data_IF_896519190485
#
_entry.id   IF_896519190485
#
_cell.length_a   1.000
_cell.length_b   1.000
_cell.length_c   1.000
_cell.angle_alpha   90.00
_cell.angle_beta   90.00
_cell.angle_gamma   90.00
#
_symmetry.space_group_name_H-M   'P 1'
#
loop_
_entity.id
_entity.type
_entity.pdbx_description
1 polymer ?
#
# COMPACT_ATOMS: atom_id res chain seq x y z
N UNK A 1 9.70 -3.71 22.66
CA UNK A 1 8.27 -3.46 22.77
C UNK A 1 7.15 -2.87 23.58
N UNK A 2 7.75 -3.20 25.18
CA UNK A 2 7.48 -2.37 26.74
C UNK A 2 7.63 -1.16 26.74
N UNK A 3 9.31 -0.44 25.79
CA UNK A 3 9.30 0.58 26.01
C UNK A 3 8.70 1.46 25.04
N UNK A 4 8.08 1.16 23.84
CA UNK A 4 7.70 1.44 22.63
C UNK A 4 6.16 1.81 23.22
N UNK A 5 5.19 0.52 23.56
CA UNK A 5 3.83 1.40 24.86
C UNK A 5 3.87 1.83 25.76
N UNK A 6 4.95 1.85 26.48
CA UNK A 6 5.85 3.31 26.95
C UNK A 6 5.07 4.69 26.60
N UNK A 7 5.44 4.74 25.36
CA UNK A 7 5.89 5.70 24.69
C UNK A 7 4.44 6.21 23.99
N UNK A 8 3.48 5.75 24.48
CA UNK A 8 2.02 5.68 23.23
C UNK A 8 1.85 4.63 21.95
N UNK A 9 2.85 3.62 22.04
CA UNK A 9 2.83 3.26 20.52
C UNK A 9 2.12 1.57 20.38
N UNK A 10 1.12 1.64 19.92
CA UNK A 10 0.78 -0.06 20.12
C UNK A 10 1.44 -0.68 19.13
N UNK A 11 2.39 -0.95 19.17
CA UNK A 11 3.35 -2.47 18.31
C UNK A 11 2.72 -3.48 17.93
N UNK A 12 2.22 -3.95 16.67
CA UNK A 12 1.16 -5.21 15.99
C UNK A 12 2.20 -6.06 15.80
N UNK A 13 2.52 -7.44 16.18
CA UNK A 13 3.49 -7.83 14.62
C UNK A 13 2.19 -8.93 14.06
N UNK A 14 2.99 -8.84 12.45
CA UNK A 14 1.17 -9.65 11.82
C UNK A 14 2.39 -11.27 11.77
N UNK A 15 1.64 -11.99 11.34
CA UNK A 15 2.05 -13.05 10.85
C UNK A 15 2.47 -13.20 9.36
N UNK A 16 2.54 -12.27 8.86
CA UNK A 16 3.09 -12.51 7.32
C UNK A 16 4.46 -11.20 7.23
N UNK A 17 5.23 -11.72 6.77
CA UNK A 17 6.81 -11.27 6.21
C UNK A 17 6.36 -10.03 6.31
N UNK A 18 7.86 -9.53 5.84
CA UNK A 18 7.81 -7.65 5.52
C UNK A 18 8.26 -7.02 6.77
N UNK A 19 8.96 -5.54 6.59
CA UNK A 19 9.06 -4.90 7.32
C UNK A 19 7.96 -4.04 8.25
N UNK A 20 8.37 -3.24 9.12
CA UNK A 20 7.42 -2.28 9.92
C UNK A 20 7.20 -1.41 8.45
N UNK A 21 5.76 -1.02 8.85
CA UNK A 21 4.71 -0.33 8.27
C UNK A 21 4.15 0.97 9.28
N UNK A 22 4.03 1.87 8.82
CA UNK A 22 3.36 2.89 9.42
C UNK A 22 1.93 2.60 9.42
N UNK A 23 1.10 2.84 10.50
CA UNK A 23 -0.53 2.16 10.59
C UNK A 23 -1.02 3.82 11.30
N UNK A 24 -2.11 3.66 11.10
CA UNK A 24 -3.34 4.98 11.89
C UNK A 24 -4.12 5.50 10.64
N UNK A 25 -5.04 6.41 11.73
CA UNK A 25 -6.43 7.14 11.08
C UNK A 25 -6.08 7.51 9.41
N UNK A 26 -4.85 7.84 9.14
CA UNK A 26 -4.50 8.46 7.44
C UNK A 26 -4.33 7.71 6.83
N UNK A 27 -4.26 6.34 6.95
CA UNK A 27 -4.13 5.23 5.88
C UNK A 27 -4.92 4.67 5.24
N UNK A 28 -5.03 4.20 3.75
CA UNK A 28 -6.05 3.45 3.21
C UNK A 28 -5.15 1.92 2.97
N UNK A 29 -6.23 0.69 3.10
CA UNK A 29 -5.46 -0.20 2.94
C UNK A 29 -6.61 -0.95 2.08
N UNK A 30 -6.26 -0.91 0.30
CA UNK A 30 -6.84 -1.83 -0.34
C UNK A 30 -6.27 -3.07 -0.49
N UNK A 31 -7.10 -3.80 -0.84
CA UNK A 31 -7.14 -5.35 -0.95
C UNK A 31 -8.04 -5.99 -1.76
N UNK A 32 -7.63 -7.03 -3.06
CA UNK A 32 -7.78 -7.52 -3.99
C UNK A 32 -7.48 -9.61 -3.96
N UNK A 33 -8.60 -9.88 -3.79
CA UNK A 33 -8.46 -11.07 -4.06
C UNK A 33 -8.50 -11.99 -5.54
N UNK A 34 -7.66 -12.21 -6.03
CA UNK A 34 -7.49 -12.75 -7.31
C UNK A 34 -7.82 -14.71 -7.41
N UNK A 35 -8.93 -14.94 -7.96
CA UNK A 35 -8.57 -16.97 -8.02
C UNK A 35 -7.04 -17.11 -8.87
N UNK A 36 -6.68 -18.07 -8.67
CA UNK A 36 -5.05 -18.48 -9.58
C UNK A 36 -5.62 -19.64 -9.97
N UNK A 37 -6.22 -19.03 -11.35
CA UNK A 37 -6.92 -19.81 -12.34
C UNK A 37 -5.80 -20.55 -13.51
N UNK A 38 -5.09 -19.36 -13.64
CA UNK A 38 -3.53 -19.86 -14.76
C UNK A 38 -2.44 -20.24 -14.26
N UNK A 39 -2.05 -20.89 -15.61
CA UNK A 39 -0.68 -22.04 -14.91
C UNK A 39 0.53 -20.43 -15.32
N UNK A 40 0.09 -19.38 -16.07
CA UNK A 40 1.00 -18.38 -16.25
C UNK A 40 0.54 -17.36 -14.72
N UNK A 41 0.46 -17.89 -14.29
CA UNK A 41 0.25 -16.84 -13.21
C UNK A 41 1.50 -16.08 -12.30
N UNK A 42 2.13 -15.13 -13.00
CA UNK A 42 3.45 -14.47 -12.28
C UNK A 42 2.98 -13.04 -11.37
N UNK A 43 3.81 -13.09 -9.96
CA UNK A 43 3.79 -12.21 -9.17
C UNK A 43 4.26 -10.95 -9.42
N UNK A 44 4.42 -10.74 -10.57
CA UNK A 44 4.47 -9.18 -11.29
C UNK A 44 3.63 -9.24 -12.39
N UNK A 45 2.70 -9.89 -12.59
CA UNK A 45 1.38 -9.69 -13.05
C UNK A 45 0.55 -9.40 -12.53
N UNK A 46 0.10 -9.96 -11.08
CA UNK A 46 -0.38 -9.79 -9.86
C UNK A 46 -0.25 -8.30 -9.29
N UNK A 47 1.11 -7.96 -9.23
CA UNK A 47 1.60 -6.45 -8.74
C UNK A 47 0.87 -5.59 -9.97
N UNK A 48 1.12 -5.70 -11.21
CA UNK A 48 0.56 -4.97 -12.29
C UNK A 48 -0.88 -4.51 -12.31
N UNK A 49 -1.55 -6.02 -11.88
CA UNK A 49 -3.41 -5.76 -11.85
C UNK A 49 -3.76 -5.01 -10.55
N UNK A 50 -2.39 -4.76 -9.30
CA UNK A 50 -2.94 -3.88 -8.53
C UNK A 50 -2.22 -2.51 -8.21
N UNK A 51 -1.41 -1.77 -9.12
CA UNK A 51 -0.46 -0.96 -8.80
C UNK A 51 -1.39 -0.31 -10.39
N UNK A 52 -1.56 -0.98 -11.53
CA UNK A 52 -2.22 -0.08 -12.48
C UNK A 52 -3.19 0.83 -12.45
N UNK A 53 -4.17 0.01 -11.81
CA UNK A 53 -5.76 1.23 -11.52
C UNK A 53 -5.10 2.22 -10.17
N UNK A 54 -4.33 2.23 -9.14
CA UNK A 54 -3.87 2.97 -8.55
C UNK A 54 -2.88 4.40 -9.37
N UNK A 55 -2.60 4.25 -10.39
CA UNK A 55 -1.21 4.92 -10.89
C UNK A 55 -2.34 5.53 -11.69
N UNK A 56 -3.25 5.23 -12.71
CA UNK A 56 -4.19 5.85 -13.44
C UNK A 56 -5.21 6.56 -12.91
N UNK A 57 -5.47 6.29 -11.73
CA UNK A 57 -6.15 7.64 -10.72
C UNK A 57 -5.60 8.32 -9.93
N UNK A 58 -3.93 8.17 -9.57
CA UNK A 58 -3.34 9.21 -9.10
C UNK A 58 -2.77 10.25 -10.10
N UNK A 59 -2.93 9.69 -11.63
CA UNK A 59 -3.06 10.42 -13.21
C UNK A 59 -4.63 11.38 -12.78
N UNK A 60 -5.32 10.89 -12.36
CA UNK A 60 -6.97 11.52 -12.33
C UNK A 60 -6.21 12.74 -11.55
N UNK A 61 -5.48 12.93 -10.74
CA UNK A 61 -4.91 13.97 -9.60
C UNK A 61 -4.35 15.00 -10.28
N UNK A 62 -3.62 14.70 -11.26
CA UNK A 62 -2.27 15.43 -11.72
C UNK A 62 -1.01 14.61 -11.25
N UNK A 63 -1.11 13.63 -10.51
CA UNK A 63 0.16 13.42 -9.59
C UNK A 63 0.77 12.04 -10.57
N UNK A 64 2.23 12.41 -11.11
CA UNK A 64 2.71 11.53 -12.16
C UNK A 64 3.58 10.43 -10.51
N UNK A 65 2.94 9.03 -11.19
CA UNK A 65 3.03 7.67 -10.59
C UNK A 65 3.70 6.54 -11.07
N UNK A 66 4.56 6.14 -10.78
CA UNK A 66 5.41 4.89 -11.13
C UNK A 66 5.88 3.73 -10.16
N UNK A 67 5.79 2.40 -10.50
CA UNK A 67 6.42 1.65 -9.64
C UNK A 67 8.00 1.38 -9.72
N UNK A 68 8.54 1.04 -8.44
CA UNK A 68 9.65 0.96 -8.09
C UNK A 68 10.38 0.68 -6.83
N UNK A 69 11.38 0.38 -6.32
CA UNK A 69 12.19 0.30 -5.22
C UNK A 69 12.79 1.52 -5.02
N UNK A 70 12.81 1.80 -3.81
CA UNK A 70 13.31 2.99 -3.12
C UNK A 70 13.73 3.02 -1.43
N UNK A 71 15.06 2.59 -1.79
CA UNK A 71 15.97 2.27 -0.71
C UNK A 71 16.12 3.47 0.09
N UNK A 72 15.85 3.18 1.79
CA UNK A 72 15.64 4.53 2.87
C UNK A 72 14.27 4.25 2.86
N UNK A 73 13.28 3.79 2.37
CA UNK A 73 11.76 3.95 2.50
C UNK A 73 11.28 2.81 3.39
N UNK A 74 10.23 3.13 4.42
CA UNK A 74 9.84 2.34 5.04
C UNK A 74 9.00 0.59 4.14
N UNK A 75 9.73 -0.52 4.46
CA UNK A 75 9.36 -1.92 4.32
C UNK A 75 9.55 -1.38 2.56
N UNK A 76 10.37 -1.10 2.29
CA UNK A 76 10.70 -1.14 0.92
C UNK A 76 10.71 -2.69 0.05
N UNK A 77 9.89 -2.70 -1.46
CA UNK A 77 10.16 -3.52 -2.25
C UNK A 77 9.95 -2.93 -3.37
N UNK A 78 9.80 -3.68 -4.21
CA UNK A 78 10.14 -3.55 -6.20
C UNK A 78 8.71 -2.70 -6.67
N UNK A 79 7.95 -3.37 -5.92
CA UNK A 79 6.26 -2.42 -6.14
C UNK A 79 5.87 -1.25 -5.33
N UNK A 80 7.03 -0.57 -4.81
CA UNK A 80 6.18 1.03 -4.00
C UNK A 80 5.53 1.48 -5.46
N UNK A 81 4.40 2.54 -4.83
CA UNK A 81 3.94 3.04 -6.09
C UNK A 81 4.59 4.89 -5.44
N UNK A 82 5.59 5.44 -6.32
CA UNK A 82 6.34 6.28 -6.65
C UNK A 82 5.65 7.17 -6.78
N UNK A 83 5.50 8.75 -6.14
CA UNK A 83 5.16 10.03 -6.79
C UNK A 83 6.00 10.89 -6.80
N UNK A 84 6.72 11.86 -7.61
CA UNK A 84 7.77 12.77 -7.92
C UNK A 84 9.20 11.96 -6.51
N UNK A 85 8.94 10.80 -7.03
CA UNK A 85 10.25 9.87 -6.68
C UNK A 85 10.51 9.98 -4.99
N UNK A 86 9.41 9.88 -4.17
CA UNK A 86 9.00 9.50 -2.96
C UNK A 86 7.86 8.76 -2.81
N UNK A 87 8.00 7.75 -2.11
CA UNK A 87 7.19 6.46 -1.50
C UNK A 87 5.98 7.11 -1.34
N UNK A 88 4.50 6.76 -1.92
CA UNK A 88 3.40 7.33 -1.26
C UNK A 88 2.52 5.90 -1.12
N UNK A 89 2.76 4.53 -1.54
CA UNK A 89 2.37 3.64 -1.32
C UNK A 89 3.16 2.03 -1.28
N UNK A 90 3.15 1.27 0.05
CA UNK A 90 3.35 0.06 -0.22
C UNK A 90 2.88 -0.80 -0.52
N UNK A 91 3.23 -1.48 -1.21
CA UNK A 91 2.17 -2.89 -1.69
C UNK A 91 2.80 -4.31 -1.27
N UNK A 92 1.86 -5.71 -1.29
CA UNK A 92 2.59 -6.53 -0.55
C UNK A 92 1.29 -7.78 -1.29
N UNK A 93 2.25 -9.32 -1.57
CA UNK A 93 0.98 -9.93 -2.16
C UNK A 93 1.40 -11.78 -1.37
N UNK A 94 0.05 -12.46 -0.47
CA UNK A 94 0.21 -13.13 -0.06
C UNK A 94 -0.43 -14.41 -1.20
N UNK A 95 0.37 -15.88 -1.46
CA UNK A 95 -0.50 -16.64 -2.48
C UNK A 95 -0.37 -17.43 -1.36
N UNK A 96 -1.64 -18.47 -1.40
CA UNK A 96 -2.48 -19.45 -0.66
C UNK A 96 -2.97 -20.39 -1.27
N UNK A 97 -3.21 -21.41 -0.99
CA UNK A 97 -3.73 -22.50 -1.69
C UNK A 97 -2.87 -23.56 -2.60
N UNK A 98 -4.36 -24.14 -3.40
CA UNK A 98 -3.30 -25.33 -4.70
C UNK A 98 -2.65 -24.64 -5.61
N UNK A 99 -2.00 -25.22 -6.81
CA UNK A 99 -0.90 -25.26 -7.59
C UNK A 99 -1.92 -24.48 -8.73
N UNK A 100 -1.76 -23.24 -9.21
CA UNK A 100 -2.11 -23.00 -10.86
C UNK A 100 -2.71 -23.86 -11.68
N UNK A 101 -3.81 -24.16 -12.17
CA UNK A 101 -4.28 -24.27 -13.36
C UNK A 101 -4.54 -26.11 -12.81
N UNK A 102 -4.42 -26.60 -11.87
CA UNK A 102 -4.99 -27.76 -11.25
C UNK A 102 -6.18 -27.86 -10.90
N UNK A 103 -7.42 -28.56 -11.24
CA UNK A 103 -8.58 -28.96 -10.93
C UNK A 103 -8.02 -29.46 -9.05
N UNK A 104 -8.80 -28.70 -8.40
CA UNK A 104 -8.49 -28.74 -6.93
C UNK A 104 -10.08 -28.53 -6.03
N UNK A 105 -10.05 -29.08 -5.19
CA UNK A 105 -11.69 -29.06 -4.35
C UNK A 105 -10.96 -27.68 -3.56
N UNK A 106 -9.16 -27.06 -3.31
CA UNK A 106 -9.33 -25.87 -2.41
C UNK A 106 -8.38 -25.67 -3.99
N UNK A 107 -8.91 -24.39 -4.58
CA UNK A 107 -8.40 -23.69 -5.74
C UNK A 107 -7.55 -22.28 -4.81
N UNK A 108 -6.29 -22.31 -5.81
CA UNK A 108 -5.48 -21.38 -5.27
C UNK A 108 -6.18 -19.85 -5.30
N UNK A 109 -5.46 -19.10 -4.61
CA UNK A 109 -6.11 -17.28 -4.64
C UNK A 109 -4.67 -16.31 -4.14
N UNK A 110 -4.94 -15.16 -4.68
CA UNK A 110 -4.20 -14.56 -4.48
C UNK A 110 -4.45 -13.36 -3.56
N UNK A 111 -3.85 -13.02 -2.78
CA UNK A 111 -4.29 -11.69 -2.16
C UNK A 111 -3.23 -10.31 -2.22
N UNK A 112 -3.41 -9.42 -2.93
CA UNK A 112 -2.97 -7.99 -3.42
C UNK A 112 -2.89 -6.88 -2.34
N UNK A 113 -2.29 -6.43 -1.71
CA UNK A 113 -2.88 -5.09 -1.32
C UNK A 113 -1.31 -4.16 -1.05
N UNK A 114 -2.52 -2.91 -1.27
CA UNK A 114 -1.74 -2.00 -1.12
C UNK A 114 -2.16 -0.81 0.30
N UNK A 115 -1.05 -0.54 0.35
CA UNK A 115 -1.10 0.63 1.68
C UNK A 115 -0.72 1.94 1.46
N UNK A 116 -1.91 3.10 1.08
CA UNK A 116 -1.66 4.10 0.35
C UNK A 116 -1.82 5.07 1.88
N UNK A 117 -0.97 5.88 2.11
CA UNK A 117 -0.22 6.75 3.06
C UNK A 117 -1.26 8.08 2.68
N UNK A 118 -2.15 8.76 3.02
CA UNK A 118 -3.18 9.37 2.57
C UNK A 118 -2.79 11.16 3.45
N UNK A 119 -2.52 10.33 4.81
CA UNK A 119 -1.86 11.77 5.78
C UNK A 119 -1.27 11.32 7.16
N UNK A 120 -0.27 11.08 7.16
CA UNK A 120 0.41 10.86 8.39
C UNK A 120 1.71 11.88 8.64
N UNK A 121 1.87 11.43 9.98
CA UNK A 121 3.28 12.37 10.51
C UNK A 121 4.47 11.32 10.13
N UNK A 122 5.06 11.62 8.82
CA UNK A 122 6.10 10.55 8.19
C UNK A 122 7.61 10.64 9.15
N UNK A 123 7.99 11.89 9.66
CA UNK A 123 9.31 12.07 10.16
C UNK A 123 8.69 11.46 11.47
N UNK A 124 7.69 11.40 12.55
CA UNK A 124 7.19 10.66 13.45
C UNK A 124 7.61 9.06 13.21
N UNK A 125 6.36 8.90 12.12
CA UNK A 125 6.99 7.52 11.84
C UNK A 125 7.79 7.06 11.31
N UNK A 126 8.67 7.65 10.65
CA UNK A 126 10.59 7.23 10.75
C UNK A 126 11.15 6.85 11.89
N UNK A 127 11.40 8.24 12.53
CA UNK A 127 12.00 8.21 13.74
C UNK A 127 11.04 6.40 14.86
N UNK A 128 10.04 6.56 14.81
CA UNK A 128 9.21 5.13 15.57
C UNK A 128 9.92 3.80 15.37
N UNK A 129 9.77 4.01 14.01
CA UNK A 129 10.43 2.81 12.69
C UNK A 129 11.74 2.40 13.35
N UNK A 130 12.47 3.50 12.95
CA UNK A 130 13.93 3.47 13.69
C UNK A 130 14.43 2.79 15.02
N UNK A 131 13.79 3.48 15.87
CA UNK A 131 13.81 3.17 17.26
C UNK A 131 13.05 1.50 17.48
N UNK A 132 12.04 1.06 16.47
CA UNK A 132 12.24 -0.26 16.76
C UNK A 132 13.18 -1.25 16.39
N UNK A 133 13.67 -0.77 15.18
CA UNK A 133 15.07 -1.43 14.43
C UNK A 133 16.44 -1.35 15.37
N UNK A 134 16.43 -0.25 15.93
CA UNK A 134 17.34 -0.39 16.87
C UNK A 134 17.49 -0.85 17.86
N UNK A 135 16.04 -0.75 18.86
CA UNK A 135 15.99 -1.96 19.75
C UNK A 135 15.99 -3.42 19.13
N UNK A 136 15.33 -3.86 18.12
CA UNK A 136 15.64 -5.05 17.46
C UNK A 136 16.40 -5.64 16.62
N UNK A 137 17.91 -4.97 16.83
CA UNK A 137 19.47 -5.17 16.30
C UNK A 137 19.26 -5.37 14.73
N UNK A 138 18.44 -4.48 14.13
CA UNK A 138 18.82 -4.22 13.01
C UNK A 138 19.08 -3.15 12.26
N UNK A 139 19.84 -2.96 11.44
CA UNK A 139 20.83 -1.80 10.97
C UNK A 139 20.19 -0.86 9.92
N UNK A 140 18.81 -1.23 9.62
CA UNK A 140 18.35 -0.85 8.14
C UNK A 140 17.75 0.91 9.60
N UNK A 141 17.75 1.68 8.56
CA UNK A 141 17.05 3.29 8.85
C UNK A 141 15.99 3.35 7.76
N UNK A 142 15.29 3.90 8.14
CA UNK A 142 13.84 4.51 7.46
C UNK A 142 14.49 6.48 6.84
N UNK A 143 14.41 6.89 6.44
CA UNK A 143 14.41 8.30 6.08
C UNK A 143 13.12 8.90 5.74
N UNK A 144 13.02 9.48 6.57
CA UNK A 144 11.21 10.33 6.29
C UNK A 144 11.59 10.74 4.56
N UNK A 145 12.57 11.29 4.46
CA UNK A 145 12.72 12.38 3.25
C UNK A 145 12.43 11.35 2.21
N UNK A 146 12.51 9.93 2.08
CA UNK A 146 11.76 8.79 0.88
C UNK A 146 10.53 8.74 0.98
N UNK A 147 9.68 9.47 1.83
CA UNK A 147 8.08 8.91 1.50
C UNK A 147 7.60 10.12 1.39
N UNK A 148 5.90 10.32 1.17
CA UNK A 148 5.22 11.42 1.05
C UNK A 148 3.87 10.98 1.42
N UNK A 149 2.94 11.77 1.50
CA UNK A 149 1.70 11.56 1.76
C UNK A 149 0.85 12.23 0.63
N UNK A 150 -0.74 11.52 0.64
CA UNK A 150 -1.52 12.29 -0.46
C UNK A 150 -2.03 14.03 -0.21
N UNK A 151 -2.41 14.07 1.48
CA UNK A 151 -2.20 15.35 1.85
C UNK A 151 -1.27 16.32 1.50
N UNK A 152 0.25 16.02 1.22
CA UNK A 152 1.31 16.61 0.90
C UNK A 152 1.47 17.61 -0.49
N UNK A 153 0.76 15.99 -1.24
CA UNK A 153 0.90 16.24 -3.05
C UNK A 153 -0.55 16.55 -3.22
N UNK A 154 -1.15 16.88 -2.61
CA UNK A 154 -2.54 17.61 -2.97
C UNK A 154 -3.12 18.47 -2.15
N UNK A 155 -2.83 19.40 -1.23
CA UNK A 155 -3.04 19.92 -0.05
C UNK A 155 -4.48 20.64 -0.10
N UNK A 156 -4.98 21.14 -0.96
CA UNK A 156 -6.39 21.48 -1.27
C UNK A 156 -7.18 21.35 -1.12
N UNK A 157 -7.17 19.50 -1.25
CA UNK A 157 -8.07 18.40 -1.26
C UNK A 157 -8.47 18.42 -0.20
N UNK A 158 -7.54 18.64 0.70
CA UNK A 158 -8.07 17.81 2.22
C UNK A 158 -8.04 19.24 3.49
N UNK A 159 -8.24 20.36 2.67
CA UNK A 159 -8.40 21.24 3.79
C UNK A 159 -9.60 21.50 4.94
N UNK A 160 -9.16 21.62 5.86
CA UNK A 160 -10.08 21.42 7.31
C UNK A 160 -10.18 19.69 7.48
N UNK A 161 -9.98 18.62 6.97
CA UNK A 161 -10.33 17.29 7.03
C UNK A 161 -8.74 17.00 7.86
N UNK A 162 -9.45 16.34 9.14
CA UNK A 162 -9.09 15.12 10.05
C UNK A 162 -8.26 14.22 9.08
N UNK A 163 -7.37 13.41 9.86
CA UNK A 163 -6.51 11.95 8.87
C UNK A 163 -7.71 11.42 8.54
N UNK A 164 -8.66 10.98 9.49
CA UNK A 164 -9.51 9.78 9.42
C UNK A 164 -10.62 10.55 8.30
N UNK A 165 -10.88 11.86 8.41
CA UNK A 165 -11.77 12.06 7.58
C UNK A 165 -10.85 12.19 6.08
N UNK A 166 -10.02 12.56 5.69
CA UNK A 166 -9.33 12.49 4.46
C UNK A 166 -8.96 10.93 3.78
N UNK A 167 -8.56 10.28 4.77
CA UNK A 167 -8.46 8.81 4.22
C UNK A 167 -10.11 8.24 4.09
N UNK A 168 -10.91 8.57 4.46
CA UNK A 168 -12.36 7.98 4.48
C UNK A 168 -13.15 8.61 3.40
N UNK A 169 -12.54 9.98 3.29
CA UNK A 169 -12.80 10.62 1.36
C UNK A 169 -11.89 9.77 0.38
N UNK A 170 -10.35 9.57 0.51
CA UNK A 170 -10.13 8.74 -0.55
C UNK A 170 -10.27 7.63 -0.37
N UNK A 171 -11.19 6.87 0.29
CA UNK A 171 -11.82 5.18 0.45
C UNK A 171 -13.05 5.67 -0.57
N UNK A 172 -13.56 6.32 -0.34
CA UNK A 172 -14.96 6.53 -1.11
C UNK A 172 -14.55 6.72 -2.50
N UNK A 173 -14.22 7.74 -2.43
CA UNK A 173 -13.23 8.21 -3.90
C UNK A 173 -13.02 7.03 -5.06
N UNK A 174 -12.05 6.22 -4.45
CA UNK A 174 -11.50 4.96 -4.55
C UNK A 174 -12.75 4.24 -5.56
N UNK A 175 -13.61 4.04 -4.38
CA UNK A 175 -14.49 2.92 -4.63
C UNK A 175 -15.57 2.92 -5.86
N UNK A 176 -15.72 4.24 -6.01
CA UNK A 176 -16.36 5.09 -6.96
C UNK A 176 -16.06 4.78 -8.59
N UNK A 177 -14.57 5.28 -8.08
CA UNK A 177 -13.92 5.72 -9.50
C UNK A 177 -13.10 4.05 -9.81
N UNK A 178 -13.12 3.42 -9.26
CA UNK A 178 -12.28 1.56 -9.12
C UNK A 178 -13.82 1.15 -10.20
N UNK A 179 -14.96 1.32 -9.23
CA UNK A 179 -15.85 0.49 -9.78
C UNK A 179 -16.88 1.08 -11.33
N UNK A 180 -16.40 2.37 -11.59
CA UNK A 180 -16.52 2.84 -12.76
C UNK A 180 -15.76 2.41 -13.78
N UNK A 181 -14.62 2.09 -13.42
CA UNK A 181 -13.17 1.51 -13.84
C UNK A 181 -13.73 -0.26 -14.60
N UNK A 182 -14.47 -0.90 -13.69
CA UNK A 182 -14.64 -2.28 -13.82
C UNK A 182 -15.54 -2.29 -14.89
N UNK A 183 -16.66 -1.50 -14.74
CA UNK A 183 -17.70 -1.38 -15.79
C UNK A 183 -17.41 -0.86 -16.75
N UNK A 184 -16.62 0.57 -17.17
CA UNK A 184 -15.93 0.36 -18.56
C UNK A 184 -15.64 -0.81 -19.48
N UNK A 185 -14.53 -1.93 -18.35
CA UNK A 185 -13.88 -2.88 -18.78
C UNK A 185 -15.13 -3.96 -19.38
N UNK A 186 -16.25 -3.92 -18.40
CA UNK A 186 -16.93 -4.91 -18.83
C UNK A 186 -17.89 -5.08 -20.33
N UNK A 187 -18.09 -3.52 -20.41
CA UNK A 187 -18.80 -2.65 -21.84
C UNK A 187 -17.89 -2.80 -22.91
N UNK A 188 -16.21 -2.93 -23.18
CA UNK A 188 -15.46 -3.11 -24.15
C UNK A 188 -15.39 -4.34 -24.39
N UNK A 189 -15.74 -5.66 -23.83
CA UNK A 189 -15.36 -7.23 -23.87
C UNK A 189 -16.30 -7.67 -24.36
N UNK A 190 -17.82 -6.76 -24.13
CA UNK A 190 -19.11 -7.36 -25.17
C UNK A 190 -19.30 -6.69 -26.57
#
# INVERSE_FOLDING_TARGET
MEQLKQDGWDVVVRTTGGTAVPQGQGVVHLSYLFPRNHRKATTDAYYRLLCLPLIDWLGTLGLKASTGALLGSYCDGTYNILVDGKKLVGTAQAWRGGLAGVSSSRPGYILAHACLVVDVDMVAAAERINRFYAASGNDYRVDAATTTTLRTLAPNRFTGMTPLEAANSVAREWVTWYGALLAAQASSRS
#
